data_IF_388593093941
#
_entry.id   IF_388593093941
#
_cell.length_a   1.000
_cell.length_b   1.000
_cell.length_c   1.000
_cell.angle_alpha   90.00
_cell.angle_beta   90.00
_cell.angle_gamma   90.00
#
_symmetry.space_group_name_H-M   'P 1'
#
loop_
_entity.id
_entity.type
_entity.pdbx_description
1 polymer ?
#
# COMPACT_ATOMS: atom_id res chain seq x y z
N UNK A 1 -22.54 -9.69 -8.11
CA UNK A 1 -21.46 -9.48 -7.40
C UNK A 1 -20.74 -8.54 -7.17
N UNK A 2 -20.14 -7.99 -6.39
CA UNK A 2 -19.35 -6.60 -6.10
C UNK A 2 -18.34 -7.77 -5.84
N UNK A 3 -16.91 -7.38 -5.95
CA UNK A 3 -15.88 -7.60 -5.67
C UNK A 3 -15.35 -6.97 -4.73
N UNK A 4 -15.20 -7.08 -3.50
CA UNK A 4 -13.89 -6.63 -2.52
C UNK A 4 -12.73 -6.03 -2.78
N UNK A 5 -11.78 -4.98 -2.41
CA UNK A 5 -10.79 -4.31 -2.45
C UNK A 5 -9.80 -5.35 -1.61
N UNK A 6 -9.28 -5.56 -1.95
CA UNK A 6 -8.19 -6.99 -0.99
C UNK A 6 -6.61 -5.91 -0.82
N UNK A 7 -6.48 -5.67 0.33
CA UNK A 7 -5.64 -4.95 0.29
C UNK A 7 -4.75 -5.19 1.29
N UNK A 8 -3.52 -4.77 0.94
CA UNK A 8 -2.33 -5.74 2.21
C UNK A 8 -1.70 -4.76 2.83
N UNK A 9 -2.09 -4.28 4.04
CA UNK A 9 -1.02 -3.57 4.93
C UNK A 9 0.35 -4.49 5.32
N UNK A 10 1.33 -3.91 5.32
CA UNK A 10 2.90 -3.88 5.60
C UNK A 10 3.80 -3.07 6.44
N UNK A 11 4.74 -3.81 7.56
CA UNK A 11 5.27 -2.78 7.58
C UNK A 11 6.86 -3.13 7.36
N UNK A 12 7.51 -2.99 6.16
CA UNK A 12 8.97 -3.60 6.01
C UNK A 12 9.84 -2.89 6.52
N UNK A 13 10.93 -3.75 6.81
CA UNK A 13 12.35 -4.03 7.81
C UNK A 13 12.43 -3.39 9.19
N UNK A 14 13.15 -2.83 10.05
CA UNK A 14 12.99 -3.34 11.58
C UNK A 14 12.09 -2.34 12.24
N UNK A 15 11.26 -1.17 11.70
CA UNK A 15 10.52 -0.81 12.18
C UNK A 15 9.58 -1.47 13.14
N UNK A 16 9.38 -0.69 14.14
CA UNK A 16 8.69 -1.58 15.45
C UNK A 16 7.94 -0.48 15.60
N UNK A 17 6.61 0.72 15.05
CA UNK A 17 5.91 1.56 14.90
C UNK A 17 4.84 0.88 14.34
N UNK A 18 3.61 -0.44 14.90
CA UNK A 18 2.96 -0.66 13.86
C UNK A 18 1.44 -0.14 14.52
N UNK A 19 1.14 0.71 15.49
CA UNK A 19 0.18 1.36 15.51
C UNK A 19 -0.57 1.69 14.69
N UNK A 20 -0.16 2.89 13.63
CA UNK A 20 -0.34 3.60 12.88
C UNK A 20 -1.17 2.71 11.57
N UNK A 21 -0.26 1.31 11.48
CA UNK A 21 -0.14 0.31 10.42
C UNK A 21 -1.81 -0.50 10.62
N UNK A 22 -1.96 -0.57 12.43
CA UNK A 22 -3.35 -1.33 12.91
C UNK A 22 -4.38 -0.41 12.68
N UNK A 23 -4.23 0.75 12.94
CA UNK A 23 -5.13 2.07 12.77
C UNK A 23 -5.75 1.82 11.77
N UNK A 24 -4.92 1.80 10.47
CA UNK A 24 -4.99 1.82 8.81
C UNK A 24 -5.96 0.54 8.51
N UNK A 25 -5.54 -0.48 8.97
CA UNK A 25 -5.99 -1.67 8.64
C UNK A 25 -7.40 -1.92 9.14
N UNK A 26 -7.80 -1.33 10.19
CA UNK A 26 -9.01 -1.49 11.04
C UNK A 26 -9.93 -0.84 10.35
N UNK A 27 -9.58 0.87 9.85
CA UNK A 27 -10.44 1.59 9.22
C UNK A 27 -10.88 0.95 7.79
N UNK A 28 -10.00 0.05 7.23
CA UNK A 28 -9.85 -0.30 5.99
C UNK A 28 -10.57 -1.64 5.42
N UNK A 29 -10.61 -2.53 6.67
CA UNK A 29 -11.77 -3.45 7.29
C UNK A 29 -13.32 -2.86 7.31
N UNK A 30 -13.28 -1.62 8.53
CA UNK A 30 -14.48 -0.79 8.60
C UNK A 30 -15.27 -0.65 7.25
N UNK A 31 -14.82 -0.18 6.20
CA UNK A 31 -14.80 0.17 4.78
C UNK A 31 -15.34 -0.98 4.38
N UNK A 32 -15.29 -2.16 4.48
CA UNK A 32 -15.82 -3.78 3.62
C UNK A 32 -14.67 -4.14 2.99
N UNK A 33 -13.45 -3.56 3.04
CA UNK A 33 -12.61 -4.33 2.54
C UNK A 33 -11.67 -5.25 3.14
N UNK A 34 -11.14 -6.36 2.74
CA UNK A 34 -10.66 -7.42 2.85
C UNK A 34 -8.87 -7.22 3.32
N UNK A 35 -8.67 -7.48 4.12
CA UNK A 35 -7.08 -7.00 5.08
C UNK A 35 -6.06 -8.15 4.94
N UNK A 36 -5.43 -7.86 4.04
CA UNK A 36 -4.09 -8.78 5.53
C UNK A 36 -2.97 -7.58 5.99
N UNK A 37 -2.82 -8.17 7.23
CA UNK A 37 -1.93 -7.24 7.94
C UNK A 37 -0.82 -8.43 8.12
N UNK A 38 0.25 -8.03 7.51
CA UNK A 38 1.96 -8.86 7.83
C UNK A 38 2.37 -9.02 8.85
N UNK A 39 1.85 -7.71 9.61
CA UNK A 39 2.84 -7.72 11.07
C UNK A 39 4.46 -6.90 10.89
N UNK A 40 5.04 -7.19 11.69
CA UNK A 40 6.39 -5.81 11.50
C UNK A 40 7.16 -7.09 10.80
N UNK A 41 8.33 -6.45 10.33
CA UNK A 41 9.64 -6.68 9.95
C UNK A 41 9.77 -7.87 8.83
N UNK A 42 8.72 -7.24 7.95
CA UNK A 42 8.53 -7.68 6.85
C UNK A 42 9.89 -7.40 5.58
N UNK A 43 10.56 -8.37 4.73
CA UNK A 43 10.87 -7.54 3.38
C UNK A 43 10.81 -7.44 2.29
N UNK A 44 10.87 -7.19 1.38
CA UNK A 44 10.35 -6.18 0.40
C UNK A 44 9.93 -7.94 -0.64
N UNK A 45 10.63 -9.23 -0.78
CA UNK A 45 10.80 -10.15 -0.67
C UNK A 45 9.00 -10.98 -0.01
N UNK A 46 8.58 -10.84 0.85
CA UNK A 46 8.04 -11.43 1.75
C UNK A 46 6.39 -10.80 1.40
N UNK A 47 7.49 -9.35 1.12
CA UNK A 47 5.60 -8.79 0.47
C UNK A 47 4.73 -8.93 -0.08
N UNK A 48 6.12 -9.27 -1.52
CA UNK A 48 5.30 -9.08 -2.65
C UNK A 48 5.35 -10.75 -2.69
N UNK A 49 5.55 -11.90 -2.41
CA UNK A 49 5.45 -12.64 -2.24
C UNK A 49 3.58 -12.94 -1.34
N UNK A 50 3.48 -12.39 -0.64
CA UNK A 50 2.06 -12.21 0.19
C UNK A 50 1.25 -11.53 -1.00
N UNK A 51 1.52 -10.39 -1.54
CA UNK A 51 0.76 -9.80 -2.76
C UNK A 51 0.48 -10.73 -3.54
N UNK A 52 1.00 -11.44 -4.12
CA UNK A 52 0.99 -12.39 -5.54
C UNK A 52 -0.18 -13.43 -4.43
N UNK A 53 0.11 -14.38 -3.62
CA UNK A 53 -0.59 -15.43 -3.06
C UNK A 53 -1.94 -15.05 -3.22
N UNK A 54 -1.83 -13.73 -2.24
CA UNK A 54 -3.23 -13.26 -1.73
C UNK A 54 -4.20 -11.99 -3.27
N UNK A 55 -3.30 -12.33 -3.95
CA UNK A 55 -4.04 -11.78 -5.36
C UNK A 55 -4.40 -10.35 -4.95
N UNK A 56 -3.83 -9.41 -4.09
CA UNK A 56 -4.02 -7.99 -3.78
C UNK A 56 -4.59 -6.67 -4.41
N UNK A 57 -5.33 -5.84 -4.50
CA UNK A 57 -5.63 -4.75 -5.53
C UNK A 57 -3.98 -3.88 -4.72
N UNK A 58 -3.96 -3.77 -3.89
CA UNK A 58 -3.65 -2.31 -3.39
C UNK A 58 -2.54 -3.60 -2.28
N UNK A 59 -1.32 -2.59 -2.12
CA UNK A 59 -0.12 -2.55 -1.02
C UNK A 59 0.09 -1.23 -0.32
N UNK A 60 -0.30 -1.62 0.98
CA UNK A 60 -0.01 -0.33 2.00
C UNK A 60 1.70 -0.82 2.58
N UNK A 61 2.47 0.14 2.33
CA UNK A 61 3.87 0.16 3.17
C UNK A 61 3.33 1.38 4.35
N UNK A 62 3.62 1.11 5.69
CA UNK A 62 4.00 2.30 6.24
C UNK A 62 5.68 2.09 6.88
N UNK A 63 6.49 3.31 7.10
CA UNK A 63 7.49 3.22 7.19
C UNK A 63 7.56 4.40 7.94
N UNK A 64 8.07 4.41 9.14
CA UNK A 64 9.03 5.50 10.15
C UNK A 64 10.42 5.94 10.33
N UNK A 65 11.26 4.72 9.85
CA UNK A 65 12.48 4.22 9.78
C UNK A 65 13.24 5.29 9.34
N UNK A 66 12.62 5.91 8.44
CA UNK A 66 13.99 6.76 6.93
C UNK A 66 14.14 5.89 5.96
N UNK A 67 13.99 4.52 5.63
CA UNK A 67 13.81 3.81 4.70
C UNK A 67 13.10 3.79 3.48
N UNK A 68 12.50 4.47 3.89
CA UNK A 68 11.09 4.87 2.66
C UNK A 68 11.90 4.64 0.97
N UNK A 69 12.73 5.71 0.92
CA UNK A 69 13.63 5.65 -0.59
C UNK A 69 14.27 4.46 -1.07
N UNK A 70 14.35 3.12 -0.07
CA UNK A 70 15.11 2.04 -0.56
C UNK A 70 13.72 0.91 -0.51
N UNK A 71 12.88 1.29 0.21
CA UNK A 71 11.73 0.31 0.67
C UNK A 71 11.04 -0.01 -0.77
N UNK A 72 10.18 1.25 -0.71
CA UNK A 72 9.27 1.67 -1.35
C UNK A 72 9.66 1.22 -3.26
N UNK A 73 10.98 1.59 -3.63
CA UNK A 73 11.29 1.26 -4.93
C UNK A 73 11.35 -0.47 -5.20
N UNK A 74 12.42 -0.94 -4.06
CA UNK A 74 12.55 -2.25 -4.00
C UNK A 74 11.15 -3.50 -3.69
N UNK A 75 10.31 -2.81 -3.01
CA UNK A 75 9.18 -3.25 -3.06
C UNK A 75 8.15 -3.13 -4.74
N UNK A 76 8.24 -2.18 -5.03
CA UNK A 76 7.55 -1.76 -6.78
C UNK A 76 8.44 -2.44 -7.70
N UNK A 77 9.46 -3.13 -7.60
CA UNK A 77 10.14 -3.70 -8.54
C UNK A 77 10.39 -5.08 -8.56
N UNK A 78 9.70 -5.35 -7.28
CA UNK A 78 9.42 -6.59 -7.44
C UNK A 78 8.24 -7.20 -7.61
N UNK A 79 7.12 -6.09 -7.11
CA UNK A 79 5.45 -6.09 -8.12
C UNK A 79 5.77 -6.38 -9.18
N UNK A 80 6.29 -5.30 -9.85
CA UNK A 80 6.79 -5.72 -11.41
C UNK A 80 7.01 -6.66 -11.83
N UNK A 81 7.94 -7.42 -11.48
CA UNK A 81 8.86 -8.58 -11.31
C UNK A 81 7.93 -9.92 -11.66
N UNK A 82 6.94 -9.95 -10.69
CA UNK A 82 5.91 -10.97 -10.45
C UNK A 82 4.40 -10.62 -10.69
N UNK A 83 4.52 -9.82 -12.18
CA UNK A 83 3.05 -9.96 -13.31
C UNK A 83 2.37 -8.74 -12.01
N UNK A 84 2.23 -7.95 -10.86
CA UNK A 84 1.70 -6.96 -10.07
C UNK A 84 2.00 -5.90 -10.43
N UNK A 85 1.98 -5.79 -11.78
CA UNK A 85 2.32 -4.21 -12.06
C UNK A 85 0.95 -3.04 -12.13
N UNK A 86 -0.30 -4.13 -11.90
CA UNK A 86 -1.33 -3.23 -11.74
C UNK A 86 -1.82 -2.92 -10.19
N UNK A 87 -1.28 -3.35 -9.34
CA UNK A 87 -1.57 -3.04 -7.84
C UNK A 87 -1.36 -1.94 -7.24
N UNK A 88 -1.89 -1.18 -6.63
CA UNK A 88 -1.57 0.01 -6.49
C UNK A 88 -0.53 0.04 -4.97
N UNK A 89 0.44 0.29 -5.61
CA UNK A 89 1.54 0.72 -3.94
C UNK A 89 1.46 2.01 -3.86
N UNK A 90 1.16 1.89 -2.28
CA UNK A 90 0.13 3.59 -1.56
C UNK A 90 1.46 3.08 -0.04
N UNK A 91 0.60 4.26 0.53
CA UNK A 91 1.22 4.11 2.13
C UNK A 91 1.52 5.17 3.05
N UNK A 92 2.25 5.37 4.16
CA UNK A 92 2.62 6.57 4.83
C UNK A 92 3.97 5.95 5.15
N UNK A 93 4.04 7.56 6.18
CA UNK A 93 4.75 7.45 7.75
C UNK A 93 5.40 8.66 7.27
N UNK A 94 6.53 9.16 8.06
CA UNK A 94 7.02 10.27 7.97
C UNK A 94 8.25 10.43 7.41
N UNK A 95 7.87 11.27 5.89
CA UNK A 95 8.53 10.72 4.40
C UNK A 95 8.54 12.49 4.22
N UNK A 96 10.00 13.55 3.40
CA UNK A 96 9.48 14.56 3.05
C UNK A 96 9.30 14.59 2.08
N UNK A 97 8.47 15.67 1.45
CA UNK A 97 7.62 16.09 0.09
C UNK A 97 8.71 15.92 -0.70
N UNK A 98 10.14 16.12 -1.04
CA UNK A 98 10.40 15.98 -2.17
C UNK A 98 10.88 14.42 -2.43
N UNK A 99 10.84 13.50 -1.38
CA UNK A 99 10.69 12.18 -1.12
C UNK A 99 9.25 11.23 -1.62
N UNK A 100 8.22 11.78 -1.51
CA UNK A 100 7.07 12.07 -1.64
C UNK A 100 6.97 12.25 -3.44
N UNK A 101 7.66 13.43 -3.74
CA UNK A 101 7.71 13.64 -4.84
C UNK A 101 8.00 12.30 -6.19
N UNK A 102 8.98 11.96 -5.25
CA UNK A 102 10.41 11.31 -6.16
C UNK A 102 9.76 9.55 -6.41
N UNK A 103 9.00 9.14 -5.36
CA UNK A 103 8.76 7.93 -5.62
C UNK A 103 7.49 7.97 -6.00
N UNK A 104 6.48 9.03 -6.13
CA UNK A 104 5.38 9.37 -7.16
C UNK A 104 5.94 9.10 -8.58
N UNK A 105 7.24 9.65 -9.12
CA UNK A 105 7.56 9.45 -10.25
C UNK A 105 7.99 8.00 -10.66
N UNK A 106 8.31 7.56 -9.76
CA UNK A 106 8.84 5.75 -10.06
C UNK A 106 7.58 5.08 -10.48
N UNK A 107 6.03 5.62 -9.79
CA UNK A 107 5.26 4.62 -10.28
C UNK A 107 4.17 4.50 -8.65
N UNK A 108 4.50 4.65 -7.44
CA UNK A 108 4.24 4.99 -6.08
C UNK A 108 2.82 5.72 -6.26
N UNK A 109 1.93 5.17 -5.81
CA UNK A 109 0.72 6.28 -5.54
C UNK A 109 0.93 7.14 -4.57
N UNK A 110 -0.12 8.07 -3.82
CA UNK A 110 -0.69 8.96 -2.87
C UNK A 110 0.77 8.64 -1.17
N UNK A 111 1.32 9.03 -1.27
CA UNK A 111 2.01 8.93 0.46
C UNK A 111 1.05 10.22 1.62
N UNK A 112 0.69 9.46 2.44
CA UNK A 112 -0.03 9.88 3.42
C UNK A 112 0.73 10.05 5.01
N UNK A 113 1.17 11.44 5.13
CA UNK A 113 2.53 11.78 6.07
C UNK A 113 1.40 12.04 7.30
N UNK A 114 1.96 11.99 8.71
CA UNK A 114 1.02 12.26 9.75
C UNK A 114 0.34 13.15 10.02
N UNK A 115 -1.20 13.05 10.19
CA UNK A 115 -1.77 14.46 10.44
C UNK A 115 -2.96 13.97 9.30
N UNK A 116 -3.26 13.01 8.27
CA UNK A 116 -3.93 12.65 7.62
C UNK A 116 -4.67 11.94 8.17
N UNK A 117 -6.07 11.51 7.73
CA UNK A 117 -7.18 10.81 8.62
C UNK A 117 -7.01 9.28 7.37
N UNK A 118 -7.62 8.78 8.50
CA UNK A 118 -7.34 6.90 7.90
C UNK A 118 -8.59 7.32 7.26
N UNK A 119 -9.50 8.01 7.05
CA UNK A 119 -10.78 8.12 6.01
C UNK A 119 -10.25 8.74 4.80
N UNK A 120 -9.41 9.59 4.76
CA UNK A 120 -8.86 10.02 3.28
C UNK A 120 -8.15 8.99 2.45
N UNK A 121 -7.41 8.40 3.48
CA UNK A 121 -6.81 6.93 2.70
C UNK A 121 -7.36 5.83 2.42
N UNK A 122 -8.81 5.49 3.11
CA UNK A 122 -9.48 4.69 2.62
C UNK A 122 -10.33 5.34 1.49
N UNK A 123 -10.65 6.30 1.26
CA UNK A 123 -11.38 6.81 0.08
C UNK A 123 -10.40 7.01 -1.16
N UNK A 124 -9.08 7.18 -0.86
CA UNK A 124 -8.01 7.23 -1.95
C UNK A 124 -8.26 5.73 -2.67
N UNK A 125 -8.13 4.74 -1.76
CA UNK A 125 -7.83 3.48 -2.01
C UNK A 125 -9.18 2.80 -3.04
N UNK A 126 -10.28 3.48 -2.66
CA UNK A 126 -11.64 2.98 -3.58
C UNK A 126 -11.30 3.79 -4.35
N UNK A 127 -11.24 5.06 -4.63
CA UNK A 127 -11.36 5.83 -6.15
C UNK A 127 -10.49 5.50 -6.87
N UNK A 128 -9.47 5.28 -6.65
CA UNK A 128 -8.18 4.26 -7.17
C UNK A 128 -8.56 2.77 -8.12
N UNK A 129 -8.84 2.50 -7.44
CA UNK A 129 -9.08 0.78 -7.19
C UNK A 129 -10.76 0.61 -7.95
N UNK A 130 -11.58 1.63 -7.65
CA UNK A 130 -12.84 1.40 -8.34
C UNK A 130 -12.79 2.38 -10.63
N UNK A 131 -12.17 3.02 -10.27
CA UNK A 131 -11.54 3.76 -10.76
C UNK A 131 -11.08 2.60 -12.23
N UNK A 132 -9.92 2.03 -11.81
CA UNK A 132 -9.38 0.51 -12.17
C UNK A 132 -10.34 -0.25 -12.99
N UNK A 133 -10.79 -0.57 -12.29
CA UNK A 133 -11.89 -1.12 -12.81
C UNK A 133 -13.00 -1.22 -13.77
N UNK A 134 -13.73 -0.05 -13.97
CA UNK A 134 -14.36 0.83 -14.49
C UNK A 134 -13.26 1.08 -15.96
N UNK A 135 -12.30 1.63 -15.62
CA UNK A 135 -11.48 1.13 -17.09
C UNK A 135 -11.28 -0.55 -17.57
N UNK A 136 -11.26 -1.45 -16.68
CA UNK A 136 -10.96 -2.37 -17.60
C UNK A 136 -12.10 -3.16 -18.22
N UNK A 137 -13.12 -2.79 -17.93
CA UNK A 137 -14.52 -3.34 -17.78
C UNK A 137 -14.85 -2.55 -19.71
N UNK A 138 -14.19 -1.42 -19.89
CA UNK A 138 -14.07 -0.92 -20.95
C UNK A 138 -13.55 -1.01 -22.11
N UNK A 139 -12.21 -1.49 -21.60
CA UNK A 139 -10.94 -2.14 -22.82
C UNK A 139 -10.91 -3.60 -22.71
#
# INVERSE_FOLDING_TARGET
MERKIRVLVAKPGLDGHDRGARVVAAALRDAGMEVIYTGLHQTPEMIARTAVQEDVDVVGLSIHSGAHMTLFPDVKKLLDENGMSDVLLTGGGVIPDDDIEQLQKMGVGRLFTPGASSEEFVNYIREQVEKKWAQAKTG
#
